data_IF_570637639325
#
_entry.id   IF_570637639325
#
_cell.length_a   1.000
_cell.length_b   1.000
_cell.length_c   1.000
_cell.angle_alpha   90.00
_cell.angle_beta   90.00
_cell.angle_gamma   90.00
#
_symmetry.space_group_name_H-M   'P 1'
#
loop_
_entity.id
_entity.type
_entity.pdbx_description
1 polymer ?
#
# COMPACT_ATOMS: atom_id res chain seq x y z
N UNK A 1 -31.31 34.73 20.83
CA UNK A 1 -31.49 33.39 20.54
C UNK A 1 -31.14 32.43 21.75
N UNK A 2 -32.54 31.54 21.88
CA UNK A 2 -32.61 31.09 22.77
C UNK A 2 -31.76 29.29 22.74
N UNK A 3 -31.54 28.38 24.01
CA UNK A 3 -30.78 28.01 23.55
C UNK A 3 -31.21 26.39 22.82
N UNK A 4 -32.85 26.15 22.64
CA UNK A 4 -33.03 25.55 21.67
C UNK A 4 -32.56 25.73 19.73
N UNK A 5 -32.44 27.27 19.92
CA UNK A 5 -32.47 27.69 18.04
C UNK A 5 -30.56 27.78 17.95
N UNK A 6 -29.60 27.51 19.12
CA UNK A 6 -28.39 27.42 18.88
C UNK A 6 -28.31 25.84 18.72
N UNK A 7 -29.00 25.04 19.54
CA UNK A 7 -29.05 23.72 19.29
C UNK A 7 -29.48 22.78 17.89
N UNK A 8 -30.30 23.58 17.35
CA UNK A 8 -30.92 22.85 15.98
C UNK A 8 -30.22 23.72 15.12
N UNK A 9 -29.19 24.84 15.27
CA UNK A 9 -28.37 25.62 14.15
C UNK A 9 -26.85 24.34 14.33
N UNK A 10 -26.27 24.14 15.54
CA UNK A 10 -25.43 22.86 15.33
C UNK A 10 -25.84 21.52 15.17
N UNK A 11 -27.16 21.05 15.57
CA UNK A 11 -27.59 19.69 14.73
C UNK A 11 -27.55 19.90 13.50
N UNK A 12 -28.06 21.31 12.39
CA UNK A 12 -28.23 21.35 11.22
C UNK A 12 -26.49 21.52 10.72
N UNK A 13 -25.89 22.34 11.56
CA UNK A 13 -24.57 21.96 10.97
C UNK A 13 -24.03 21.13 11.03
N UNK A 14 -24.41 20.12 11.78
CA UNK A 14 -23.64 18.70 11.99
C UNK A 14 -24.19 17.60 10.88
N UNK A 15 -25.27 17.85 10.60
CA UNK A 15 -26.03 17.06 9.49
C UNK A 15 -25.72 18.16 8.12
N UNK A 16 -25.30 18.84 8.09
CA UNK A 16 -25.27 19.65 6.83
C UNK A 16 -23.45 19.31 6.59
N UNK A 17 -22.85 19.56 7.74
CA UNK A 17 -21.15 18.51 7.76
C UNK A 17 -21.28 17.20 7.11
N UNK A 18 -22.03 16.57 7.84
CA UNK A 18 -22.27 14.80 7.01
C UNK A 18 -22.63 14.83 5.56
N UNK A 19 -23.42 16.11 5.38
CA UNK A 19 -24.26 15.73 3.83
C UNK A 19 -22.84 16.57 3.22
N UNK A 20 -22.32 17.02 3.34
CA UNK A 20 -20.92 17.37 2.79
C UNK A 20 -20.22 15.94 2.77
N UNK A 21 -19.67 15.40 3.53
CA UNK A 21 -19.21 14.29 3.87
C UNK A 21 -19.37 13.25 3.16
N UNK A 22 -20.63 13.00 2.30
CA UNK A 22 -21.34 12.20 0.96
C UNK A 22 -21.05 12.79 -0.01
N UNK A 23 -20.11 13.25 -0.42
CA UNK A 23 -19.12 13.93 -1.74
C UNK A 23 -18.46 13.06 -1.82
N UNK A 24 -18.01 11.76 -1.30
CA UNK A 24 -17.16 10.79 -2.47
C UNK A 24 -17.29 11.17 -3.62
N UNK A 25 -15.98 11.65 -3.88
CA UNK A 25 -15.23 11.96 -5.38
C UNK A 25 -15.56 10.22 -5.84
N UNK A 26 -16.12 10.28 -6.94
CA UNK A 26 -16.27 9.10 -7.36
C UNK A 26 -15.27 8.18 -8.01
N UNK A 27 -14.81 7.33 -6.55
CA UNK A 27 -13.79 6.56 -6.90
C UNK A 27 -13.67 5.39 -7.77
N UNK A 28 -13.16 5.73 -8.70
CA UNK A 28 -13.91 4.64 -10.54
C UNK A 28 -12.23 3.36 -9.90
N UNK A 29 -11.28 3.34 -9.23
CA UNK A 29 -10.62 1.80 -9.11
C UNK A 29 -9.94 2.15 -7.83
N UNK A 30 -9.65 1.16 -7.49
CA UNK A 30 -8.63 0.84 -6.15
C UNK A 30 -7.73 0.47 -6.61
N UNK A 31 -6.01 0.67 -6.42
CA UNK A 31 -4.85 0.21 -6.68
C UNK A 31 -4.02 0.39 -5.79
N UNK A 32 -3.69 -0.78 -5.35
CA UNK A 32 -2.34 -1.03 -3.92
C UNK A 32 -1.21 -1.42 -3.97
N UNK A 33 -0.52 -0.74 -3.49
CA UNK A 33 1.27 -0.89 -3.50
C UNK A 33 1.58 -0.97 -2.21
N UNK A 34 2.21 -1.99 -1.63
CA UNK A 34 3.08 -2.34 -0.47
C UNK A 34 3.67 -3.46 -0.15
N UNK A 35 3.90 -3.83 1.35
CA UNK A 35 4.21 -4.96 1.40
C UNK A 35 3.32 -5.95 2.30
N UNK A 36 3.45 -6.91 3.48
CA UNK A 36 2.50 -7.52 3.77
C UNK A 36 1.37 -7.17 4.29
N UNK A 37 1.63 -5.59 4.93
CA UNK A 37 -0.07 -5.02 5.77
C UNK A 37 -1.20 -4.90 4.87
N UNK A 38 -0.61 -4.68 3.71
CA UNK A 38 -1.64 -4.86 2.25
C UNK A 38 -1.87 -5.50 1.56
N UNK A 39 -1.17 -7.17 1.94
CA UNK A 39 -0.89 -8.22 0.79
C UNK A 39 -2.52 -8.88 1.34
N UNK A 40 -2.63 -9.19 -0.42
CA UNK A 40 -4.05 -9.79 -0.37
C UNK A 40 -3.49 -11.23 -0.86
N UNK A 41 -2.62 -11.57 -1.21
CA UNK A 41 -2.13 -12.84 -1.67
C UNK A 41 -1.36 -12.86 -2.53
N UNK A 42 -0.62 -12.27 -2.73
CA UNK A 42 0.73 -12.26 -4.29
C UNK A 42 1.90 -13.61 -3.79
N UNK A 43 2.17 -12.86 -2.96
CA UNK A 43 2.78 -14.31 -2.45
C UNK A 43 2.50 -15.73 -2.19
N UNK A 44 1.04 -15.72 -2.57
CA UNK A 44 0.73 -17.16 -3.03
C UNK A 44 1.55 -18.12 -4.32
N UNK A 45 1.53 -17.25 -5.10
CA UNK A 45 2.08 -17.19 -6.79
C UNK A 45 3.24 -17.14 -6.76
N UNK A 46 3.97 -16.84 -5.71
CA UNK A 46 5.20 -17.12 -5.90
C UNK A 46 6.33 -17.84 -4.97
N UNK A 47 7.12 -18.68 -4.99
CA UNK A 47 8.18 -19.16 -4.10
C UNK A 47 8.97 -18.50 -3.34
N UNK A 48 8.14 -17.98 -2.30
CA UNK A 48 8.28 -17.58 -1.34
C UNK A 48 8.38 -17.92 0.35
N UNK A 49 8.99 -17.70 1.26
CA UNK A 49 8.99 -18.02 2.64
C UNK A 49 8.14 -16.87 3.40
N UNK A 50 7.72 -15.86 2.82
CA UNK A 50 6.62 -15.52 3.49
C UNK A 50 5.74 -15.25 2.38
N UNK A 51 4.83 -15.96 3.17
CA UNK A 51 3.47 -16.49 2.61
C UNK A 51 2.44 -16.33 4.12
N UNK A 52 1.01 -16.13 3.80
CA UNK A 52 -0.10 -15.84 5.04
C UNK A 52 -1.02 -16.85 4.65
N UNK A 53 -0.75 -18.03 3.78
CA UNK A 53 -1.50 -18.97 3.25
C UNK A 53 -2.25 -20.09 4.41
N UNK A 54 -1.69 -19.77 5.78
CA UNK A 54 -1.83 -21.12 7.06
C UNK A 54 -2.46 -20.18 8.06
N UNK A 55 -3.35 -21.17 8.98
CA UNK A 55 -3.94 -20.44 9.53
C UNK A 55 -3.01 -19.99 11.10
N UNK A 56 -3.21 -18.89 11.61
CA UNK A 56 -4.49 -18.19 11.88
C UNK A 56 -4.78 -17.23 10.87
N UNK A 57 -4.05 -16.84 10.01
CA UNK A 57 -4.07 -15.79 9.09
C UNK A 57 -5.88 -16.36 7.62
N UNK A 58 -6.79 -15.22 7.81
CA UNK A 58 -7.88 -15.43 6.83
C UNK A 58 -9.26 -16.44 7.87
N UNK A 59 -8.52 -16.53 9.81
CA UNK A 59 -9.91 -17.18 10.39
C UNK A 59 -11.29 -16.56 10.25
N UNK A 60 -11.47 -15.10 10.08
CA UNK A 60 -12.48 -14.12 9.96
C UNK A 60 -12.88 -14.38 8.52
N UNK A 61 -12.28 -14.85 7.26
CA UNK A 61 -12.56 -15.43 6.29
C UNK A 61 -13.12 -17.30 6.16
N UNK A 62 -13.10 -17.61 7.20
CA UNK A 62 -13.28 -18.98 7.13
C UNK A 62 -12.04 -19.77 6.75
N UNK A 63 -11.20 -19.05 5.95
CA UNK A 63 -9.93 -19.80 5.70
C UNK A 63 -8.91 -18.61 5.20
N UNK A 64 -7.51 -19.34 5.20
CA UNK A 64 -6.04 -18.24 4.67
C UNK A 64 -6.68 -17.75 3.33
N UNK A 65 -6.31 -16.57 3.17
CA UNK A 65 -6.19 -15.74 1.68
C UNK A 65 -5.36 -15.36 1.47
N UNK A 66 -4.09 -15.36 2.28
CA UNK A 66 -3.10 -15.13 1.86
C UNK A 66 -2.84 -13.18 2.61
N UNK A 67 -3.76 -12.63 3.47
CA UNK A 67 -3.33 -11.69 4.43
C UNK A 67 -3.05 -12.07 5.47
N UNK A 68 -1.78 -11.14 5.74
CA UNK A 68 -1.26 -10.98 6.90
C UNK A 68 -1.93 -10.58 8.19
N UNK A 69 -3.68 -11.13 8.24
CA UNK A 69 -4.61 -11.03 9.72
C UNK A 69 -5.32 -11.88 9.18
N UNK A 70 -6.18 -11.81 10.93
CA UNK A 70 -7.03 -12.86 10.81
C UNK A 70 -8.35 -12.62 9.57
N UNK A 71 -8.34 -11.31 9.08
CA UNK A 71 -9.54 -10.95 8.16
C UNK A 71 -9.02 -9.88 7.11
N UNK A 72 -9.72 -8.75 7.40
CA UNK A 72 -9.54 -7.40 6.43
C UNK A 72 -7.88 -6.57 6.74
N UNK A 73 -7.77 -6.50 5.66
CA UNK A 73 -6.15 -5.90 5.61
C UNK A 73 -6.93 -4.03 5.79
N UNK A 74 -6.28 -3.39 6.13
CA UNK A 74 -6.82 -1.60 5.85
C UNK A 74 -7.13 -0.59 4.35
N UNK A 75 -6.62 -1.65 4.01
CA UNK A 75 -7.12 -1.33 1.94
C UNK A 75 -7.81 -2.14 1.87
N UNK A 76 -8.32 -2.84 2.57
CA UNK A 76 -9.94 -3.62 2.12
C UNK A 76 -11.13 -3.01 2.99
N UNK A 77 -10.94 -2.35 4.40
CA UNK A 77 -11.54 -1.58 4.63
C UNK A 77 -11.96 -0.60 4.37
N UNK A 78 -10.88 0.53 3.77
CA UNK A 78 -11.01 2.01 2.78
C UNK A 78 -11.85 1.32 1.63
N UNK A 79 -11.43 0.45 1.11
CA UNK A 79 -12.25 -0.23 -0.25
C UNK A 79 -13.26 -0.59 -0.35
N UNK A 80 -14.03 -0.94 0.74
CA UNK A 80 -15.40 -1.23 1.36
C UNK A 80 -16.26 0.45 1.66
N UNK A 81 -15.22 0.88 2.53
CA UNK A 81 -16.12 2.26 2.69
C UNK A 81 -16.18 3.29 1.77
N UNK A 82 -15.57 3.15 0.47
CA UNK A 82 -15.53 3.62 -0.80
C UNK A 82 -16.45 3.04 -1.71
N UNK A 83 -17.09 1.51 -1.55
CA UNK A 83 -18.35 1.24 -2.95
C UNK A 83 -17.43 0.06 -3.36
N UNK A 84 -16.02 -0.39 -3.15
CA UNK A 84 -15.72 -1.69 -3.93
C UNK A 84 -15.61 -2.89 -3.20
N UNK A 85 -15.79 -4.02 -4.10
CA UNK A 85 -15.17 -5.34 -3.44
C UNK A 85 -14.04 -5.40 -2.93
N UNK A 86 -13.45 -6.20 -2.58
CA UNK A 86 -12.03 -6.90 -2.09
C UNK A 86 -11.20 -6.40 -3.70
N UNK A 87 -9.92 -5.78 -3.54
CA UNK A 87 -9.26 -5.59 -4.76
C UNK A 87 -8.23 -6.95 -4.73
N UNK A 88 -8.39 -7.31 -6.16
CA UNK A 88 -7.77 -8.73 -6.17
C UNK A 88 -6.55 -8.86 -6.28
N UNK A 89 -5.47 -9.99 -5.74
CA UNK A 89 -3.66 -9.63 -5.91
C UNK A 89 -3.89 -9.87 -7.18
N UNK A 90 -2.89 -9.00 -7.86
CA UNK A 90 -1.76 -9.08 -9.68
C UNK A 90 -2.13 -10.31 -10.03
N UNK A 91 -1.63 -11.36 -9.22
CA UNK A 91 -1.03 -12.54 -9.75
C UNK A 91 -1.73 -13.71 -9.74
N UNK A 92 -2.85 -13.51 -8.96
CA UNK A 92 -3.91 -14.52 -9.38
C UNK A 92 -4.70 -14.52 -10.73
N UNK A 93 -4.58 -15.95 -11.01
CA UNK A 93 -5.02 -15.55 -12.27
C UNK A 93 -6.44 -15.20 -13.27
N UNK A 94 -7.35 -15.38 -11.64
CA UNK A 94 -8.68 -14.51 -11.36
C UNK A 94 -8.81 -12.91 -12.02
N UNK A 95 -7.88 -12.63 -11.77
CA UNK A 95 -7.44 -10.95 -11.68
C UNK A 95 -7.22 -11.09 -13.46
N UNK A 96 -8.43 -10.70 -14.00
CA UNK A 96 -8.37 -10.78 -15.68
C UNK A 96 -9.74 -10.13 -16.62
N UNK A 97 -9.64 -9.82 -17.07
CA UNK A 97 -10.32 -9.25 -17.54
C UNK A 97 -11.40 -7.67 -16.76
N UNK A 98 -12.65 -7.22 -17.19
CA UNK A 98 -13.49 -6.31 -16.67
C UNK A 98 -12.85 -6.07 -15.18
N UNK A 99 -12.67 -6.97 -14.11
CA UNK A 99 -11.92 -6.20 -12.69
C UNK A 99 -11.07 -6.11 -12.36
N UNK A 100 -10.42 -6.15 -13.72
CA UNK A 100 -8.94 -4.92 -13.16
C UNK A 100 -9.64 -3.65 -13.68
N UNK A 101 -10.42 -3.06 -14.37
CA UNK A 101 -11.17 -1.91 -13.84
C UNK A 101 -11.24 -1.54 -12.81
N UNK A 102 -11.70 -2.10 -12.05
CA UNK A 102 -11.96 -1.85 -10.48
C UNK A 102 -10.84 -1.97 -9.54
N UNK A 103 -9.40 -2.06 -9.99
CA UNK A 103 -8.16 -1.44 -9.37
C UNK A 103 -7.87 -3.35 -8.82
N UNK A 104 -6.47 -2.95 -8.70
CA UNK A 104 -5.36 -4.09 -8.26
C UNK A 104 -4.52 -4.18 -7.59
N UNK A 105 -4.35 -4.86 -6.13
CA UNK A 105 -3.29 -4.71 -5.49
C UNK A 105 -2.36 -5.47 -6.18
N UNK A 106 -1.27 -4.82 -5.86
CA UNK A 106 0.47 -5.24 -6.17
C UNK A 106 0.96 -5.74 -4.93
N UNK A 107 0.89 -5.67 -3.81
CA UNK A 107 1.58 -5.50 -2.64
C UNK A 107 1.94 -7.03 -2.54
N UNK A 108 3.34 -7.14 -1.65
CA UNK A 108 3.79 -8.13 -1.67
C UNK A 108 4.50 -8.33 -0.03
N UNK A 109 3.96 -9.28 0.81
CA UNK A 109 4.72 -9.66 2.08
C UNK A 109 6.35 -9.89 1.86
N UNK A 110 7.24 -9.36 2.68
CA UNK A 110 8.95 -9.13 2.57
C UNK A 110 9.12 -7.97 1.27
N UNK A 111 8.29 -7.44 0.66
CA UNK A 111 8.45 -6.25 -0.61
C UNK A 111 9.37 -5.27 0.28
N UNK A 112 9.87 -4.45 -0.23
CA UNK A 112 10.64 -3.17 0.08
C UNK A 112 10.74 -1.95 -0.62
N UNK A 113 11.13 -1.40 -0.34
CA UNK A 113 11.51 0.44 -0.93
C UNK A 113 12.66 -0.20 -2.21
N UNK A 114 13.59 -0.68 -1.81
CA UNK A 114 14.73 -0.85 -1.95
C UNK A 114 14.85 -2.50 -2.73
N UNK A 115 15.31 -2.90 -4.09
CA UNK A 115 15.59 -4.59 -4.29
C UNK A 115 15.80 -5.22 -3.92
N UNK A 116 16.86 -5.02 -2.49
CA UNK A 116 17.09 -5.86 -1.51
C UNK A 116 16.58 -6.19 -0.25
N UNK A 117 15.80 -6.00 -0.25
CA UNK A 117 14.98 -5.96 0.89
C UNK A 117 14.50 -7.75 0.67
N UNK A 118 14.14 -8.14 1.76
CA UNK A 118 13.16 -8.77 1.96
C UNK A 118 14.24 -10.45 1.37
N UNK A 119 15.46 -10.36 1.03
CA UNK A 119 15.71 -11.22 -0.17
C UNK A 119 16.07 -12.60 0.58
N UNK A 120 15.92 -12.47 2.00
CA UNK A 120 16.09 -13.68 3.14
C UNK A 120 14.65 -14.73 2.50
N UNK A 121 13.96 -14.18 2.11
CA UNK A 121 12.36 -14.34 1.88
C UNK A 121 12.58 -15.67 0.85
N UNK A 122 13.62 -15.65 -0.22
CA UNK A 122 13.19 -15.58 -1.60
C UNK A 122 12.42 -14.60 -2.86
N UNK A 123 10.76 -15.33 -2.82
CA UNK A 123 10.14 -14.86 -3.83
C UNK A 123 9.51 -13.59 -2.76
N UNK A 124 9.85 -12.31 -3.49
CA UNK A 124 9.13 -11.18 -3.02
C UNK A 124 8.70 -9.90 -4.48
N UNK A 125 7.71 -9.16 -4.11
CA UNK A 125 7.65 -8.12 -5.13
C UNK A 125 8.16 -7.01 -4.31
N UNK A 126 9.48 -6.43 -4.64
CA UNK A 126 9.77 -5.09 -4.34
C UNK A 126 9.30 -3.60 -5.31
N UNK A 127 9.01 -2.63 -4.75
CA UNK A 127 8.23 -1.77 -5.28
C UNK A 127 8.52 -1.60 -7.00
N UNK A 128 9.83 -0.96 -7.12
CA UNK A 128 10.20 -1.37 -9.42
C UNK A 128 9.55 -2.19 -9.17
N UNK A 129 9.17 -3.73 -8.99
CA UNK A 129 8.27 -4.60 -9.91
C UNK A 129 6.85 -4.21 -9.68
N UNK A 130 6.35 -3.19 -8.53
CA UNK A 130 5.09 -2.88 -8.38
C UNK A 130 4.68 -2.09 -9.13
N UNK A 131 5.39 -1.36 -9.40
CA UNK A 131 5.45 -0.38 -10.68
C UNK A 131 5.35 -0.61 -11.81
N UNK A 132 5.93 -1.47 -12.52
CA UNK A 132 6.03 -2.18 -13.44
C UNK A 132 4.46 -2.97 -13.92
N UNK A 133 4.16 -3.96 -12.81
CA UNK A 133 2.84 -4.44 -12.57
C UNK A 133 2.16 -3.82 -13.30
N UNK A 134 1.97 -2.45 -12.52
CA UNK A 134 1.08 -1.14 -12.71
C UNK A 134 1.17 -0.76 -13.63
N UNK A 135 2.15 -0.35 -14.53
CA UNK A 135 2.31 -0.01 -15.81
C UNK A 135 1.69 -1.04 -16.89
N UNK A 136 1.84 -2.31 -16.58
CA UNK A 136 1.35 -3.21 -17.86
C UNK A 136 -0.50 -3.04 -17.75
N UNK A 137 -0.84 -3.14 -16.25
CA UNK A 137 -2.42 -2.92 -16.05
C UNK A 137 -2.80 -1.29 -16.48
N UNK A 138 -2.17 -0.22 -16.48
CA UNK A 138 -2.46 0.77 -16.88
C UNK A 138 -2.53 0.62 -18.79
N UNK A 139 -1.58 -0.03 -19.20
CA UNK A 139 -1.40 -0.17 -20.97
C UNK A 139 -2.84 -1.13 -20.82
N UNK A 140 -2.81 -2.22 -19.90
CA UNK A 140 -4.49 -2.85 -20.53
C UNK A 140 -5.69 -1.83 -20.29
N UNK A 141 -5.61 -1.09 -19.74
CA UNK A 141 -7.01 -0.14 -19.29
C UNK A 141 -6.79 0.71 -20.77
N UNK A 142 -5.64 1.14 -21.05
CA UNK A 142 -5.75 1.79 -22.33
C UNK A 142 -6.28 1.18 -23.47
N UNK A 143 -5.59 -0.13 -23.74
CA UNK A 143 -6.15 -0.95 -24.62
C UNK A 143 -7.48 -0.86 -24.78
N UNK A 144 -8.42 -1.21 -23.04
CA UNK A 144 -9.81 -1.51 -23.49
C UNK A 144 -10.21 -0.67 -23.23
N UNK A 145 -10.04 0.72 -22.65
CA UNK A 145 -10.91 1.96 -23.07
C UNK A 145 -10.93 2.94 -23.92
N UNK A 146 -9.38 3.17 -24.60
CA UNK A 146 -8.84 4.51 -25.11
C UNK A 146 -8.36 5.25 -24.08
N UNK A 147 -7.40 5.95 -24.34
CA UNK A 147 -6.97 6.63 -24.06
C UNK A 147 -7.18 7.88 -22.81
N UNK A 148 -8.50 8.38 -23.97
CA UNK A 148 -9.27 9.54 -22.90
C UNK A 148 -9.68 8.89 -21.96
N UNK A 149 -10.69 7.82 -21.97
CA UNK A 149 -11.25 7.01 -21.09
C UNK A 149 -10.33 6.50 -19.94
N UNK A 150 -9.10 5.39 -20.58
CA UNK A 150 -8.04 5.25 -19.15
C UNK A 150 -7.97 6.40 -18.41
N UNK A 151 -7.69 7.67 -19.04
CA UNK A 151 -6.99 8.51 -17.78
C UNK A 151 -8.18 9.43 -16.77
N UNK A 152 -9.73 9.25 -17.25
CA UNK A 152 -10.44 9.55 -16.32
C UNK A 152 -10.54 8.72 -15.64
N UNK A 153 -10.69 7.67 -16.04
CA UNK A 153 -10.77 6.73 -14.60
C UNK A 153 -9.26 6.25 -13.80
N UNK A 154 -7.93 6.44 -14.28
CA UNK A 154 -6.91 6.67 -13.17
C UNK A 154 -7.01 8.01 -12.47
N UNK A 155 -7.40 9.34 -13.07
CA UNK A 155 -8.24 10.52 -12.38
C UNK A 155 -8.33 10.14 -10.81
N UNK A 156 -9.46 9.73 -10.87
CA UNK A 156 -10.69 9.46 -10.08
C UNK A 156 -10.26 7.97 -9.11
N UNK A 157 -9.00 7.15 -9.86
CA UNK A 157 -8.87 6.01 -9.00
C UNK A 157 -8.04 6.45 -7.61
N UNK A 158 -8.36 5.65 -6.69
CA UNK A 158 -7.33 5.84 -5.27
C UNK A 158 -6.05 4.67 -5.15
N UNK A 159 -5.21 5.40 -4.77
CA UNK A 159 -3.97 5.14 -5.10
C UNK A 159 -3.19 4.77 -3.46
N UNK A 160 -3.21 3.09 -2.76
CA UNK A 160 -2.61 3.31 -1.56
C UNK A 160 -1.70 2.66 -1.45
N UNK A 161 -0.46 3.01 -0.83
CA UNK A 161 1.24 2.86 -0.68
C UNK A 161 1.21 2.45 0.69
N UNK A 162 1.74 1.41 1.18
CA UNK A 162 2.18 1.23 2.55
C UNK A 162 3.42 0.24 2.33
N UNK A 163 4.77 0.93 2.98
CA UNK A 163 5.65 0.54 2.51
C UNK A 163 6.37 0.74 3.23
N UNK A 164 7.93 0.26 3.79
CA UNK A 164 9.43 0.85 4.09
C UNK A 164 9.89 0.07 5.63
N UNK A 165 8.93 -0.39 6.66
CA UNK A 165 9.44 -1.12 7.11
C UNK A 165 10.25 -2.18 7.20
N UNK A 166 10.46 -3.03 6.41
CA UNK A 166 10.68 -4.17 5.38
C UNK A 166 12.53 -3.78 5.17
N UNK A 167 12.46 -2.42 4.98
CA UNK A 167 13.81 -2.01 4.39
C UNK A 167 14.72 -1.58 5.49
N UNK A 168 14.27 -1.81 6.92
CA UNK A 168 14.89 -1.64 8.08
C UNK A 168 15.01 -3.15 8.60
N UNK A 169 13.96 -3.93 8.98
CA UNK A 169 14.21 -4.74 9.66
C UNK A 169 14.33 -6.55 8.90
N UNK A 170 14.17 -6.28 7.74
CA UNK A 170 14.47 -7.24 6.75
C UNK A 170 15.68 -6.62 5.28
N UNK A 171 16.28 -5.62 5.92
CA UNK A 171 17.59 -5.89 5.11
C UNK A 171 18.75 -4.77 6.33
N UNK A 172 18.32 -3.96 6.47
CA UNK A 172 19.40 -3.27 7.47
C UNK A 172 20.19 -3.37 8.86
N UNK A 173 19.03 -3.83 9.28
CA UNK A 173 18.44 -3.97 10.66
C UNK A 173 18.87 -5.91 11.08
N UNK A 174 18.98 -7.00 9.67
CA UNK A 174 19.03 -8.00 9.88
C UNK A 174 19.91 -8.71 10.56
N UNK A 175 20.09 -9.84 11.27
CA UNK A 175 20.83 -9.70 12.36
C UNK A 175 21.75 -10.47 11.37
N UNK A 176 23.61 -10.50 12.13
CA UNK A 176 24.24 -11.66 11.16
C UNK A 176 24.85 -11.51 10.05
N UNK A 177 23.59 -10.69 8.98
CA UNK A 177 23.71 -10.95 7.44
C UNK A 177 23.83 -9.39 7.12
N UNK A 178 23.54 -8.27 8.02
CA UNK A 178 23.64 -6.88 7.39
C UNK A 178 24.68 -6.60 8.60
N UNK A 179 25.57 -6.75 9.37
CA UNK A 179 26.70 -6.63 9.76
C UNK A 179 27.72 -5.84 9.64
N UNK A 180 27.96 -6.69 8.01
CA UNK A 180 29.19 -6.01 7.51
C UNK A 180 28.99 -4.73 6.83
N UNK A 181 27.71 -4.40 6.13
CA UNK A 181 27.04 -3.30 5.83
C UNK A 181 26.46 -2.44 6.73
N UNK A 182 26.10 -2.53 8.05
CA UNK A 182 26.27 -1.84 9.07
C UNK A 182 27.67 -1.11 9.43
N UNK A 183 28.71 -2.07 9.25
CA UNK A 183 30.31 -1.35 9.82
C UNK A 183 30.39 -0.49 8.64
N UNK A 184 29.71 -0.31 7.19
CA UNK A 184 30.60 0.23 6.27
C UNK A 184 29.31 1.74 5.73
N UNK A 185 28.31 1.52 6.23
CA UNK A 185 27.16 2.29 5.50
C UNK A 185 26.44 2.81 7.14
N UNK A 186 26.58 4.15 7.17
CA UNK A 186 26.32 4.46 8.52
C UNK A 186 24.10 4.60 8.52
N UNK A 187 23.52 4.68 9.83
CA UNK A 187 22.62 4.62 9.51
C UNK A 187 21.80 6.21 8.97
N UNK A 188 22.33 7.26 8.78
CA UNK A 188 21.99 8.14 8.36
C UNK A 188 21.84 8.39 6.66
N UNK A 189 22.78 7.59 6.36
CA UNK A 189 23.02 6.89 4.99
C UNK A 189 22.46 6.56 4.34
N UNK A 190 21.70 5.13 5.05
CA UNK A 190 21.24 3.93 4.32
C UNK A 190 19.71 4.80 4.96
N UNK A 191 19.34 5.87 5.66
CA UNK A 191 18.01 6.27 6.06
C UNK A 191 17.59 7.61 4.31
N UNK A 192 18.52 7.81 4.05
CA UNK A 192 18.79 8.71 3.18
C UNK A 192 19.22 7.96 1.83
N UNK A 193 19.49 6.88 1.25
CA UNK A 193 19.13 5.99 -0.02
C UNK A 193 17.72 5.21 -0.07
N UNK A 194 16.73 5.02 0.98
CA UNK A 194 15.78 4.66 1.49
C UNK A 194 14.65 6.33 0.78
N UNK A 195 14.63 7.20 1.47
CA UNK A 195 13.97 8.42 1.20
C UNK A 195 14.03 8.55 -0.52
N UNK A 196 15.21 8.79 -0.58
CA UNK A 196 15.77 9.34 -2.22
C UNK A 196 14.96 7.99 -2.93
N UNK A 197 15.52 6.57 -2.60
CA UNK A 197 14.69 5.54 -4.10
C UNK A 197 13.02 5.58 -4.26
N UNK A 198 12.67 6.29 -2.90
CA UNK A 198 11.22 6.37 -2.15
C UNK A 198 10.52 7.44 -2.90
N UNK A 199 11.44 8.63 -2.95
CA UNK A 199 10.48 9.88 -3.42
C UNK A 199 10.86 9.57 -4.99
N UNK A 200 12.01 8.85 -5.75
CA UNK A 200 11.91 8.93 -7.10
C UNK A 200 10.46 7.41 -7.61
N UNK A 201 10.57 6.32 -7.12
CA UNK A 201 9.40 5.71 -7.32
C UNK A 201 7.46 6.30 -6.87
N UNK A 202 7.92 7.15 -5.96
CA UNK A 202 6.59 7.94 -6.05
C UNK A 202 6.09 9.01 -7.25
N UNK A 203 6.83 9.44 -7.48
CA UNK A 203 7.26 10.29 -8.29
C UNK A 203 7.09 10.03 -9.84
N UNK A 204 7.61 9.01 -10.18
CA UNK A 204 7.16 7.77 -11.19
C UNK A 204 5.45 7.37 -11.49
N UNK A 205 4.81 6.87 -10.02
CA UNK A 205 3.46 6.69 -10.14
C UNK A 205 2.84 8.08 -10.07
N UNK A 206 2.98 8.94 -10.13
CA UNK A 206 2.49 10.64 -10.31
C UNK A 206 2.55 11.36 -11.23
N UNK A 207 3.79 10.81 -12.60
CA UNK A 207 3.41 11.53 -13.54
C UNK A 207 2.70 10.31 -14.55
N UNK A 208 2.38 9.44 -14.17
CA UNK A 208 1.33 8.64 -15.17
C UNK A 208 -0.09 8.85 -15.17
N UNK A 209 -0.85 9.58 -14.29
CA UNK A 209 -1.98 10.09 -13.75
C UNK A 209 -1.78 11.57 -12.75
N UNK A 210 -2.16 12.16 -13.30
CA UNK A 210 -1.87 13.33 -12.43
C UNK A 210 -2.90 13.45 -11.12
N UNK A 211 -2.35 12.61 -10.15
CA UNK A 211 -3.08 11.97 -9.15
C UNK A 211 -2.55 13.34 -8.24
N UNK A 212 -3.58 13.96 -7.70
CA UNK A 212 -3.56 14.40 -6.10
C UNK A 212 -3.96 13.30 -5.48
N UNK A 213 -2.64 12.92 -4.52
CA UNK A 213 -2.91 11.45 -4.29
C UNK A 213 -3.82 12.18 -2.58
N UNK A 214 -4.46 11.27 -3.08
CA UNK A 214 -5.01 10.85 -1.42
C UNK A 214 -4.57 9.70 -1.25
N UNK A 215 -3.54 9.77 -1.10
CA UNK A 215 -2.67 8.96 -0.71
C UNK A 215 -2.70 8.60 0.88
N UNK A 216 -3.22 7.52 1.54
CA UNK A 216 -3.28 7.29 2.41
C UNK A 216 -1.86 6.48 2.60
N UNK A 217 -1.14 7.39 3.40
CA UNK A 217 0.24 6.84 3.68
C UNK A 217 0.13 6.42 5.47
N UNK A 218 -0.17 4.82 5.15
CA UNK A 218 -0.75 4.24 6.55
C UNK A 218 0.64 4.38 7.61
N UNK A 219 1.67 4.44 7.43
CA UNK A 219 2.97 4.79 8.16
C UNK A 219 3.64 6.03 7.29
N UNK A 220 3.62 7.16 8.12
CA UNK A 220 4.89 8.56 7.70
C UNK A 220 6.21 7.71 7.99
N UNK A 221 6.88 7.74 6.77
CA UNK A 221 8.55 7.60 6.88
C UNK A 221 9.45 8.25 7.72
N UNK A 222 8.92 9.46 8.73
CA UNK A 222 9.10 10.21 9.81
C UNK A 222 8.95 9.58 10.49
N UNK A 223 7.95 8.95 10.72
CA UNK A 223 7.51 8.63 12.02
C UNK A 223 8.45 7.32 12.30
N UNK A 224 8.75 6.29 11.32
CA UNK A 224 9.21 5.40 10.95
C UNK A 224 10.47 5.50 11.20
N UNK A 225 11.46 6.54 10.32
CA UNK A 225 12.85 6.64 10.99
C UNK A 225 12.96 7.31 12.27
N UNK A 226 11.96 8.36 12.92
CA UNK A 226 12.24 8.69 13.79
C UNK A 226 12.23 7.37 15.48
N UNK A 227 11.04 6.24 15.08
CA UNK A 227 11.21 5.42 15.88
C UNK A 227 12.44 4.34 15.55
N UNK A 228 13.12 3.99 14.58
CA UNK A 228 14.38 3.37 14.05
C UNK A 228 15.59 4.31 14.86
N UNK A 229 15.95 5.43 14.32
CA UNK A 229 16.77 6.60 15.02
C UNK A 229 16.40 5.93 16.72
N UNK A 230 15.56 5.90 17.15
CA UNK A 230 14.99 6.08 18.37
C UNK A 230 15.64 4.73 19.39
N UNK A 231 15.15 3.32 18.48
CA UNK A 231 16.11 2.32 19.00
C UNK A 231 16.86 2.01 18.65
N UNK A 232 17.97 2.52 17.26
CA UNK A 232 18.94 2.02 17.21
C UNK A 232 19.80 3.04 18.37
N UNK A 233 19.40 4.20 19.44
CA UNK A 233 19.95 5.04 19.91
C UNK A 233 19.85 4.21 21.35
N UNK A 234 18.76 3.29 21.37
CA UNK A 234 18.39 2.77 22.62
C UNK A 234 18.92 1.51 22.88
N UNK A 235 19.35 0.89 21.47
CA UNK A 235 20.30 -0.33 21.70
C UNK A 235 21.54 -0.31 21.56
N UNK A 236 22.45 1.19 21.74
CA UNK A 236 23.74 1.31 21.88
C UNK A 236 24.94 0.86 21.32
N UNK A 237 24.37 1.36 19.74
CA UNK A 237 25.55 0.74 18.73
C UNK A 237 26.02 2.19 17.89
#
# INVERSE_FOLDING_TARGET
MDNLSCYMLVILGVVLHNLMFCLAENVTANFVFGDSLVDVGNNNYIPSLSKANFYPNGIDFGRPTGRYTNGRTIVDIIGQEVGFNFTPPYLAPTTSGPVVLQGVNYASGGGGILNGTGKIFGGRINMDAQLDNFANTRQYIITRLGEAAAMKLLENALFSVTMGSNDFINNYLTPVLSTAKQLTVPPEKFVGEVIFKYKIQLTMSTKSSKILFRTIHLMDLRVQTQLVVQVVDDLGA
#
